data_IF_294439416717
#
_entry.id   IF_294439416717
#
_cell.length_a   1.000
_cell.length_b   1.000
_cell.length_c   1.000
_cell.angle_alpha   90.00
_cell.angle_beta   90.00
_cell.angle_gamma   90.00
#
_symmetry.space_group_name_H-M   'P 1'
#
loop_
_entity.id
_entity.type
_entity.pdbx_description
1 polymer ?
#
# COMPACT_ATOMS: atom_id res chain seq x y z
N UNK A 1 -19.40 -26.24 -11.11
CA UNK A 1 -19.18 -26.60 -9.91
C UNK A 1 -17.20 -26.82 -9.76
N UNK A 2 -16.31 -26.68 -9.44
CA UNK A 2 -14.49 -26.94 -9.66
C UNK A 2 -14.46 -28.56 -8.57
N UNK A 3 -14.60 -29.19 -9.36
CA UNK A 3 -14.74 -30.99 -8.32
C UNK A 3 -13.65 -31.20 -7.92
N UNK A 4 -12.64 -30.18 -7.82
CA UNK A 4 -11.08 -31.23 -7.07
C UNK A 4 -11.72 -29.94 -5.39
N UNK A 5 -12.13 -29.11 -5.54
CA UNK A 5 -12.19 -28.26 -4.48
C UNK A 5 -13.54 -28.85 -3.42
N UNK A 6 -14.76 -29.39 -4.33
CA UNK A 6 -15.71 -29.81 -3.31
C UNK A 6 -15.02 -31.52 -2.32
N UNK A 7 -14.29 -31.62 -3.37
CA UNK A 7 -13.72 -33.41 -3.09
C UNK A 7 -13.32 -32.78 -1.65
N UNK A 8 -11.99 -32.26 -1.86
CA UNK A 8 -11.08 -31.24 -0.66
C UNK A 8 -11.96 -31.40 0.71
N UNK A 9 -13.06 -30.11 0.22
CA UNK A 9 -13.70 -29.98 1.44
C UNK A 9 -14.51 -31.24 1.91
N UNK A 10 -15.30 -32.36 1.26
CA UNK A 10 -16.16 -32.86 1.89
C UNK A 10 -15.53 -34.21 2.45
N UNK A 11 -14.63 -34.41 1.81
CA UNK A 11 -13.44 -34.96 2.54
C UNK A 11 -12.73 -34.78 4.10
N UNK A 12 -12.51 -33.30 4.25
CA UNK A 12 -11.94 -32.59 5.63
C UNK A 12 -13.50 -32.68 6.37
N UNK A 13 -14.96 -32.73 5.87
CA UNK A 13 -15.58 -32.65 7.22
C UNK A 13 -15.92 -33.73 7.59
N UNK A 14 -15.80 -35.24 6.46
CA UNK A 14 -16.08 -36.37 6.67
C UNK A 14 -15.16 -36.57 8.20
N UNK A 15 -14.00 -36.02 8.01
CA UNK A 15 -12.61 -36.43 8.91
C UNK A 15 -12.90 -35.79 9.82
N UNK A 16 -13.37 -34.72 9.63
CA UNK A 16 -12.76 -33.53 11.40
C UNK A 16 -14.19 -33.63 11.52
N UNK A 17 -15.56 -33.82 11.38
CA UNK A 17 -16.52 -33.78 11.64
C UNK A 17 -17.77 -34.74 11.78
N UNK A 18 -17.39 -35.75 12.46
CA UNK A 18 -18.07 -37.38 12.07
C UNK A 18 -19.24 -36.88 13.07
N UNK A 19 -19.73 -36.28 13.88
CA UNK A 19 -20.74 -36.06 14.59
C UNK A 19 -21.82 -35.33 14.17
N UNK A 20 -21.18 -34.35 13.14
CA UNK A 20 -21.76 -33.35 12.35
C UNK A 20 -22.88 -33.44 11.33
N UNK A 21 -23.83 -33.12 10.96
CA UNK A 21 -24.51 -33.29 9.52
C UNK A 21 -24.01 -32.45 8.35
N UNK A 22 -23.20 -32.86 7.45
CA UNK A 22 -22.57 -31.71 6.36
C UNK A 22 -23.80 -31.77 5.06
N UNK A 23 -23.69 -30.78 4.81
CA UNK A 23 -24.78 -30.33 3.41
C UNK A 23 -24.56 -29.14 2.57
N UNK A 24 -23.81 -29.62 1.63
CA UNK A 24 -23.31 -28.77 0.33
C UNK A 24 -24.52 -27.93 -0.57
N UNK A 25 -24.67 -26.82 -0.31
CA UNK A 25 -25.27 -26.29 -1.19
C UNK A 25 -24.49 -25.65 -2.49
N UNK A 26 -24.93 -25.27 -3.17
CA UNK A 26 -24.52 -24.46 -4.32
C UNK A 26 -24.99 -22.91 -4.60
N UNK A 27 -23.70 -22.41 -3.85
CA UNK A 27 -23.73 -21.09 -3.68
C UNK A 27 -24.26 -20.05 -5.00
N UNK A 28 -24.17 -20.45 -6.44
CA UNK A 28 -24.18 -20.06 -7.45
C UNK A 28 -25.64 -20.14 -8.03
N UNK A 29 -26.86 -20.83 -7.06
CA UNK A 29 -28.29 -20.89 -7.64
C UNK A 29 -28.72 -19.78 -6.00
N UNK A 30 -29.58 -18.72 -6.64
CA UNK A 30 -30.28 -18.11 -6.24
C UNK A 30 -31.08 -18.86 -4.80
N UNK A 31 -31.79 -19.76 -5.06
CA UNK A 31 -32.88 -20.77 -4.21
C UNK A 31 -31.90 -21.15 -3.43
N UNK A 32 -31.17 -21.93 -3.64
CA UNK A 32 -30.11 -22.45 -2.51
C UNK A 32 -29.63 -21.79 -1.69
N UNK A 33 -29.21 -20.41 -2.01
CA UNK A 33 -28.32 -19.32 -0.51
C UNK A 33 -29.57 -18.92 0.01
N UNK A 34 -31.02 -18.55 -0.42
CA UNK A 34 -32.27 -18.45 0.21
C UNK A 34 -32.50 -19.45 1.08
N UNK A 35 -32.27 -20.88 0.87
CA UNK A 35 -32.60 -21.86 1.32
C UNK A 35 -31.96 -21.34 2.72
N UNK A 36 -30.44 -21.73 2.20
CA UNK A 36 -29.05 -21.90 3.26
C UNK A 36 -29.63 -20.58 4.55
N UNK A 37 -29.88 -19.25 3.86
CA UNK A 37 -30.42 -17.92 4.70
C UNK A 37 -31.22 -18.28 5.91
N UNK A 38 -32.53 -18.76 5.64
CA UNK A 38 -33.91 -19.07 5.85
C UNK A 38 -33.88 -20.05 6.64
N UNK A 39 -33.00 -21.22 6.87
CA UNK A 39 -33.23 -22.69 7.85
C UNK A 39 -31.56 -22.27 8.64
N UNK A 40 -31.06 -21.07 8.15
CA UNK A 40 -29.88 -21.31 9.24
C UNK A 40 -30.22 -20.38 10.39
N UNK A 41 -29.58 -21.19 11.95
CA UNK A 41 -29.54 -20.45 12.98
C UNK A 41 -28.39 -19.27 13.51
N UNK A 42 -27.44 -19.15 12.74
CA UNK A 42 -26.32 -18.59 12.80
C UNK A 42 -25.67 -18.51 11.61
N UNK A 43 -24.81 -17.32 11.19
CA UNK A 43 -23.87 -17.61 9.88
C UNK A 43 -22.30 -17.78 10.88
N UNK A 44 -21.50 -18.28 9.65
CA UNK A 44 -20.34 -17.97 10.61
C UNK A 44 -18.91 -17.53 9.11
N UNK A 45 -18.41 -16.56 9.19
CA UNK A 45 -17.50 -16.65 8.38
C UNK A 45 -16.19 -16.75 8.95
N UNK A 46 -15.68 -17.13 9.03
CA UNK A 46 -14.27 -17.47 10.03
C UNK A 46 -13.20 -17.94 8.79
N UNK A 47 -12.93 -15.91 8.22
CA UNK A 47 -11.76 -16.45 7.17
C UNK A 47 -10.70 -15.73 7.76
N UNK A 48 -9.70 -16.10 7.27
CA UNK A 48 -7.90 -16.15 7.81
C UNK A 48 -7.33 -15.40 6.54
N UNK A 49 -7.63 -15.62 5.70
CA UNK A 49 -6.73 -14.88 4.57
C UNK A 49 -7.26 -13.47 3.78
N UNK A 50 -6.41 -12.99 3.27
CA UNK A 50 -6.38 -11.80 2.39
C UNK A 50 -7.05 -11.30 1.08
N UNK A 51 -8.18 -12.53 0.80
CA UNK A 51 -9.17 -12.48 -0.11
C UNK A 51 -10.47 -11.93 0.09
N UNK A 52 -10.87 -12.15 1.56
CA UNK A 52 -12.41 -11.23 1.73
C UNK A 52 -11.65 -10.00 2.13
N UNK A 53 -12.14 -8.67 1.68
CA UNK A 53 -12.14 -7.46 2.21
C UNK A 53 -13.12 -6.77 3.03
N UNK A 54 -14.69 -6.69 2.50
CA UNK A 54 -15.31 -6.07 2.84
C UNK A 54 -16.48 -6.88 3.75
N UNK A 55 -16.80 -8.35 3.42
CA UNK A 55 -17.81 -9.17 4.24
C UNK A 55 -19.34 -8.73 3.52
N UNK A 56 -19.41 -9.08 2.11
CA UNK A 56 -20.90 -8.83 1.66
C UNK A 56 -21.74 -10.36 2.10
N UNK A 57 -21.06 -11.64 2.00
CA UNK A 57 -21.86 -12.51 3.10
C UNK A 57 -22.07 -12.91 4.48
N UNK A 58 -21.25 -11.93 5.09
CA UNK A 58 -21.53 -11.60 6.62
C UNK A 58 -23.16 -10.52 6.65
N UNK A 59 -23.19 -9.46 5.75
CA UNK A 59 -24.47 -8.51 5.50
C UNK A 59 -25.38 -9.02 4.83
N UNK A 60 -25.28 -9.89 4.09
CA UNK A 60 -26.50 -10.98 4.04
C UNK A 60 -27.18 -11.42 4.42
N UNK A 61 -26.15 -12.32 5.14
CA UNK A 61 -26.60 -12.60 6.94
C UNK A 61 -27.56 -12.45 7.63
N UNK A 62 -26.93 -11.02 8.08
CA UNK A 62 -27.46 -9.69 8.84
C UNK A 62 -28.25 -9.23 7.61
N UNK A 63 -28.83 -9.31 7.18
CA UNK A 63 -29.89 -8.64 6.32
C UNK A 63 -31.52 -9.88 6.31
N UNK A 64 -30.65 -11.11 6.23
CA UNK A 64 -31.74 -12.15 6.57
C UNK A 64 -32.30 -12.19 7.91
N UNK A 65 -31.36 -11.52 8.53
CA UNK A 65 -31.51 -11.38 9.95
C UNK A 65 -31.11 -12.71 11.47
N UNK A 66 -29.47 -12.92 10.91
CA UNK A 66 -29.09 -14.00 11.38
C UNK A 66 -28.05 -13.74 12.05
N UNK A 67 -27.60 -13.67 13.55
CA UNK A 67 -26.18 -13.68 14.26
C UNK A 67 -25.20 -14.04 13.39
N UNK A 68 -24.45 -13.33 13.32
CA UNK A 68 -22.99 -13.40 12.55
C UNK A 68 -21.75 -13.33 13.63
N UNK A 69 -21.22 -14.94 13.14
CA UNK A 69 -19.27 -15.13 14.31
C UNK A 69 -18.78 -15.58 13.08
N UNK A 70 -17.81 -14.00 13.12
CA UNK A 70 -16.83 -13.57 12.17
C UNK A 70 -15.26 -13.53 12.86
N UNK A 71 -14.13 -13.73 11.89
CA UNK A 71 -13.10 -13.26 12.26
C UNK A 71 -12.94 -11.97 12.47
N UNK A 72 -12.41 -11.56 14.00
CA UNK A 72 -11.34 -10.05 14.03
C UNK A 72 -10.69 -9.58 13.23
N UNK A 73 -11.11 -9.82 11.76
CA UNK A 73 -9.93 -9.01 10.57
C UNK A 73 -10.83 -8.40 9.56
N UNK A 74 -9.75 -7.28 9.11
CA UNK A 74 -10.24 -6.81 8.01
C UNK A 74 -11.33 -5.91 8.36
N UNK A 75 -12.23 -6.09 6.65
CA UNK A 75 -13.56 -4.93 7.02
C UNK A 75 -14.60 -5.97 7.86
N UNK A 76 -14.57 -7.22 8.60
CA UNK A 76 -15.20 -7.36 9.26
C UNK A 76 -15.32 -6.40 10.60
N UNK A 77 -14.13 -6.03 10.69
CA UNK A 77 -14.33 -5.23 12.08
C UNK A 77 -14.82 -3.35 11.81
N UNK A 78 -14.96 -3.13 10.54
CA UNK A 78 -16.05 -1.89 10.02
C UNK A 78 -17.44 -2.47 9.98
N UNK A 79 -18.17 -3.50 9.45
CA UNK A 79 -19.30 -4.23 9.05
C UNK A 79 -19.80 -4.75 10.16
N UNK A 80 -19.56 -5.83 10.72
CA UNK A 80 -20.13 -6.27 12.14
C UNK A 80 -19.65 -5.42 13.54
N UNK A 81 -20.81 -5.36 13.93
CA UNK A 81 -20.79 -4.16 14.63
C UNK A 81 -21.43 -5.39 16.62
N UNK A 82 -21.10 -5.04 17.50
CA UNK A 82 -20.89 -6.27 18.80
C UNK A 82 -22.55 -6.13 19.10
N UNK A 83 -23.13 -5.63 18.18
CA UNK A 83 -24.98 -5.73 18.94
C UNK A 83 -25.43 -6.87 17.59
N UNK A 84 -24.98 -6.52 16.55
CA UNK A 84 -24.91 -7.74 15.31
C UNK A 84 -24.47 -9.33 15.23
N UNK A 85 -22.97 -9.29 15.68
CA UNK A 85 -22.32 -10.24 15.39
C UNK A 85 -21.17 -10.52 16.63
N UNK A 86 -20.52 -11.60 16.70
CA UNK A 86 -19.68 -12.11 17.36
C UNK A 86 -18.13 -11.76 16.76
N UNK A 87 -17.38 -11.00 16.47
CA UNK A 87 -15.92 -11.22 16.20
C UNK A 87 -15.22 -11.91 16.98
N UNK A 88 -14.29 -13.29 16.26
CA UNK A 88 -13.47 -14.22 16.89
C UNK A 88 -11.96 -13.65 17.00
N UNK A 89 -11.28 -13.14 18.13
CA UNK A 89 -9.91 -13.03 18.27
C UNK A 89 -9.18 -13.86 16.94
N UNK A 90 -8.50 -12.75 16.16
CA UNK A 90 -7.69 -13.30 15.29
C UNK A 90 -6.40 -12.84 15.20
N UNK A 91 -5.44 -13.41 15.84
CA UNK A 91 -3.70 -13.27 15.53
C UNK A 91 -2.76 -14.04 14.18
N UNK A 92 -2.10 -12.87 14.32
CA UNK A 92 -0.98 -13.28 12.94
C UNK A 92 0.12 -12.65 13.40
N UNK A 93 1.47 -13.45 12.88
CA UNK A 93 2.99 -13.24 12.77
C UNK A 93 3.31 -11.61 12.50
N UNK A 94 3.99 -11.14 12.81
CA UNK A 94 4.26 -9.61 12.28
C UNK A 94 4.97 -9.78 11.05
N UNK A 95 5.05 -8.78 10.24
CA UNK A 95 5.39 -8.43 9.24
C UNK A 95 6.84 -9.28 8.61
N UNK A 96 7.35 -9.23 9.32
CA UNK A 96 9.37 -9.39 9.13
C UNK A 96 9.52 -11.10 9.17
N UNK A 97 8.27 -11.23 9.52
CA UNK A 97 7.92 -13.25 9.65
C UNK A 97 7.22 -13.64 8.21
N UNK A 98 6.42 -12.44 7.31
CA UNK A 98 6.35 -12.59 5.98
C UNK A 98 7.04 -12.68 5.22
N UNK A 99 8.21 -12.53 5.02
CA UNK A 99 9.53 -11.67 4.31
C UNK A 99 9.10 -12.79 2.98
N UNK A 100 9.21 -14.18 3.16
CA UNK A 100 9.39 -14.81 2.55
C UNK A 100 8.35 -14.95 0.96
N UNK A 101 6.93 -14.94 2.03
CA UNK A 101 5.47 -14.82 1.38
C UNK A 101 5.65 -13.28 0.33
N UNK A 102 5.89 -12.38 0.71
CA UNK A 102 6.17 -10.88 0.15
C UNK A 102 7.23 -11.22 -1.12
N UNK A 103 8.34 -11.58 -0.75
CA UNK A 103 9.31 -11.47 -1.67
C UNK A 103 8.91 -12.48 -2.56
N UNK A 104 8.46 -13.54 -2.75
CA UNK A 104 7.86 -14.97 -3.28
C UNK A 104 7.31 -14.30 -4.70
N UNK A 105 6.10 -13.75 -3.98
CA UNK A 105 4.77 -13.21 -4.02
C UNK A 105 5.50 -11.68 -5.53
N UNK A 106 6.47 -10.72 -5.01
CA UNK A 106 6.85 -9.86 -5.61
C UNK A 106 7.92 -10.34 -6.99
N UNK A 107 8.62 -11.77 -6.75
CA UNK A 107 9.27 -12.16 -8.09
C UNK A 107 8.30 -13.12 -8.97
N UNK A 108 7.46 -13.12 -8.83
CA UNK A 108 6.48 -14.03 -9.34
C UNK A 108 6.60 -15.64 -8.61
N UNK A 109 7.59 -16.03 -7.74
CA UNK A 109 8.11 -16.98 -7.23
C UNK A 109 6.59 -17.84 -6.56
N UNK A 110 5.50 -17.26 -6.23
CA UNK A 110 4.67 -17.31 -5.45
C UNK A 110 3.80 -17.01 -6.40
N UNK A 111 2.31 -17.69 -6.65
CA UNK A 111 1.53 -17.14 -7.14
C UNK A 111 0.21 -16.93 -6.50
N UNK A 112 -1.22 -16.29 -6.45
CA UNK A 112 -1.97 -15.56 -5.45
C UNK A 112 -2.20 -16.37 -4.21
N UNK A 113 -2.49 -18.03 -4.68
CA UNK A 113 -3.51 -18.98 -4.51
C UNK A 113 -2.01 -19.44 -3.24
N UNK A 114 -0.95 -19.49 -3.45
CA UNK A 114 -0.22 -19.82 -2.82
C UNK A 114 0.79 -19.01 -1.71
N UNK A 115 0.57 -17.39 -1.95
CA UNK A 115 0.38 -16.38 -1.28
C UNK A 115 -0.52 -15.89 0.19
N UNK A 116 -1.98 -16.73 -0.58
CA UNK A 116 -2.80 -16.46 0.86
C UNK A 116 -3.52 -17.25 1.45
N UNK A 117 -2.61 -19.05 1.31
CA UNK A 117 -2.81 -19.93 1.71
C UNK A 117 -1.59 -20.02 2.66
N UNK A 118 -0.40 -19.45 2.27
CA UNK A 118 0.80 -19.14 3.02
C UNK A 118 0.47 -18.07 4.22
N UNK A 119 -0.16 -17.06 3.49
CA UNK A 119 -0.92 -16.15 4.73
C UNK A 119 -1.85 -16.73 5.53
N UNK A 120 -2.88 -17.42 5.27
CA UNK A 120 -4.01 -18.43 5.83
C UNK A 120 -3.19 -18.80 6.91
N UNK A 121 -2.23 -20.15 6.90
CA UNK A 121 -1.59 -20.55 7.81
C UNK A 121 -0.74 -20.28 8.93
N UNK A 122 -0.50 -18.82 8.79
CA UNK A 122 -0.04 -17.81 9.55
C UNK A 122 -0.61 -17.17 10.14
N UNK A 123 -2.16 -17.22 10.10
CA UNK A 123 -3.17 -16.60 10.75
C UNK A 123 -4.15 -17.58 11.59
N UNK A 124 -4.19 -17.23 13.11
CA UNK A 124 -5.20 -17.88 13.51
C UNK A 124 -6.41 -17.16 14.44
N UNK A 125 -7.61 -18.01 14.42
CA UNK A 125 -8.58 -17.87 14.57
C UNK A 125 -8.73 -18.03 16.33
N UNK A 126 -9.08 -17.36 17.45
CA UNK A 126 -8.85 -17.98 18.73
C UNK A 126 -10.20 -19.27 18.55
N UNK A 127 -10.02 -20.22 18.58
CA UNK A 127 -10.64 -21.89 18.18
C UNK A 127 -11.44 -21.79 19.63
N UNK A 128 -11.39 -21.19 20.55
CA UNK A 128 -12.08 -21.24 22.27
C UNK A 128 -12.96 -20.34 22.22
N UNK A 129 -12.52 -19.15 21.43
CA UNK A 129 -13.62 -18.03 21.11
C UNK A 129 -14.10 -18.38 20.47
N UNK A 130 -14.60 -18.77 19.18
CA UNK A 130 -14.97 -19.23 18.34
C UNK A 130 -15.63 -20.38 19.01
N UNK A 131 -15.46 -21.50 19.22
CA UNK A 131 -16.26 -21.98 19.84
C UNK A 131 -16.90 -21.66 21.01
N UNK A 132 -16.93 -21.17 21.99
CA UNK A 132 -17.50 -20.58 22.96
C UNK A 132 -18.66 -19.39 22.26
N UNK A 133 -18.37 -18.96 21.61
CA UNK A 133 -19.12 -17.82 20.67
C UNK A 133 -20.57 -18.97 19.94
N UNK A 134 -20.22 -19.96 19.22
CA UNK A 134 -21.48 -20.91 19.05
C UNK A 134 -22.36 -21.68 20.19
N UNK A 135 -21.40 -22.31 21.59
CA UNK A 135 -22.35 -22.71 22.18
C UNK A 135 -23.26 -21.96 23.02
N UNK A 136 -22.57 -20.52 22.88
CA UNK A 136 -23.60 -18.82 23.40
C UNK A 136 -24.35 -19.15 22.41
N UNK A 137 -24.47 -19.28 21.33
CA UNK A 137 -25.64 -18.66 20.43
C UNK A 137 -26.61 -19.93 20.61
N UNK A 138 -25.90 -21.02 20.48
CA UNK A 138 -26.86 -22.48 20.17
C UNK A 138 -27.88 -22.79 21.55
N UNK A 139 -27.41 -22.05 22.68
CA UNK A 139 -27.65 -22.41 23.75
C UNK A 139 -29.13 -21.24 24.21
N UNK A 140 -28.51 -20.12 23.48
CA UNK A 140 -29.63 -18.93 24.13
C UNK A 140 -30.35 -18.31 22.56
N UNK A 141 -31.72 -18.95 22.65
CA UNK A 141 -32.34 -18.64 21.18
C UNK A 141 -32.90 -16.97 21.17
N UNK A 142 -32.80 -16.22 22.29
CA UNK A 142 -33.33 -14.63 22.47
C UNK A 142 -31.99 -14.13 22.26
N UNK A 143 -30.96 -14.13 22.46
CA UNK A 143 -29.66 -13.31 22.06
C UNK A 143 -29.45 -13.93 20.40
N UNK A 144 -29.88 -15.03 19.89
CA UNK A 144 -29.93 -15.19 18.14
C UNK A 144 -30.97 -14.23 17.51
N UNK A 145 -32.04 -14.18 18.52
CA UNK A 145 -33.20 -13.11 17.60
C UNK A 145 -32.82 -11.64 17.81
N UNK A 146 -32.30 -11.49 18.66
CA UNK A 146 -31.86 -10.18 19.63
C UNK A 146 -30.75 -9.23 18.55
N UNK A 147 -29.38 -10.29 18.15
CA UNK A 147 -28.51 -10.18 17.50
C UNK A 147 -28.90 -9.83 16.01
N UNK A 148 -29.31 -10.96 15.63
CA UNK A 148 -30.35 -11.21 14.04
C UNK A 148 -30.70 -9.99 13.90
N UNK A 149 -31.65 -9.07 14.49
CA UNK A 149 -32.90 -8.16 14.25
C UNK A 149 -31.66 -7.08 14.74
N UNK A 150 -30.75 -6.87 15.48
CA UNK A 150 -29.89 -6.04 15.07
C UNK A 150 -28.76 -5.54 14.57
N UNK A 151 -28.48 -6.73 13.54
CA UNK A 151 -27.83 -7.12 12.40
C UNK A 151 -28.92 -6.60 11.38
N UNK A 152 -30.08 -6.84 11.00
CA UNK A 152 -30.86 -6.77 10.15
C UNK A 152 -31.10 -5.48 10.09
N UNK A 153 -31.20 -4.45 11.24
CA UNK A 153 -31.23 -3.22 10.89
C UNK A 153 -30.13 -2.43 10.87
N UNK A 154 -28.59 -2.41 10.84
CA UNK A 154 -28.07 -2.34 10.63
C UNK A 154 -27.82 -2.27 9.11
N UNK A 155 -28.08 -3.80 9.00
CA UNK A 155 -27.58 -3.94 7.22
C UNK A 155 -28.31 -2.85 6.20
N UNK A 156 -29.96 -2.83 6.22
CA UNK A 156 -30.80 -1.94 5.81
C UNK A 156 -30.69 -0.52 6.38
N UNK A 157 -30.09 -0.23 7.02
CA UNK A 157 -29.92 1.39 7.43
C UNK A 157 -28.49 1.82 6.64
N UNK A 158 -27.57 1.03 6.88
CA UNK A 158 -25.86 1.29 6.37
C UNK A 158 -25.66 1.10 4.63
N UNK A 159 -25.99 -0.56 4.67
CA UNK A 159 -25.88 -1.16 3.37
C UNK A 159 -26.72 -1.15 2.11
N UNK A 160 -27.92 -0.61 2.58
CA UNK A 160 -28.95 -0.51 2.06
C UNK A 160 -28.31 0.11 0.44
N UNK A 161 -28.78 0.09 -0.78
CA UNK A 161 -28.23 0.99 -2.03
C UNK A 161 -28.92 2.27 -2.16
N UNK A 162 -30.05 2.73 -1.43
CA UNK A 162 -30.90 3.79 -1.13
C UNK A 162 -30.19 5.13 0.32
N UNK A 163 -29.40 3.97 1.15
CA UNK A 163 -28.19 4.68 1.62
C UNK A 163 -26.59 5.11 1.00
N UNK A 164 -26.64 4.54 0.08
CA UNK A 164 -25.30 4.57 -0.31
C UNK A 164 -25.03 5.44 -0.83
N UNK A 165 -26.19 5.13 -2.33
CA UNK A 165 -25.87 5.73 -3.45
C UNK A 165 -26.26 7.22 -2.99
N UNK A 166 -26.56 7.89 -2.43
CA UNK A 166 -26.54 9.22 -1.77
C UNK A 166 -25.28 9.96 -1.53
N UNK A 167 -24.46 8.85 -0.47
CA UNK A 167 -23.23 9.41 -0.62
C UNK A 167 -22.76 9.47 -1.18
N UNK A 168 -22.38 8.31 -2.58
CA UNK A 168 -21.60 8.51 -3.51
C UNK A 168 -21.63 9.97 -4.57
N UNK A 169 -22.87 10.21 -4.77
CA UNK A 169 -23.23 11.50 -5.13
C UNK A 169 -22.72 12.58 -4.71
N UNK A 170 -23.22 12.72 -3.25
CA UNK A 170 -22.08 13.78 -2.40
C UNK A 170 -20.64 13.54 -2.76
N UNK A 171 -19.89 13.25 -2.70
CA UNK A 171 -18.78 12.81 -2.85
C UNK A 171 -18.36 13.06 -4.27
N UNK A 172 -19.33 12.77 -5.29
CA UNK A 172 -18.94 13.53 -6.42
C UNK A 172 -19.08 14.86 -6.74
N UNK A 173 -20.30 14.82 -5.67
CA UNK A 173 -20.75 16.35 -5.72
C UNK A 173 -19.26 17.67 -5.00
N UNK A 174 -18.65 17.42 -4.27
CA UNK A 174 -17.70 17.80 -3.32
C UNK A 174 -16.38 17.29 -4.04
N UNK A 175 -15.99 16.48 -4.94
CA UNK A 175 -14.89 16.45 -6.21
C UNK A 175 -14.93 17.51 -6.78
N UNK A 176 -16.34 17.34 -7.63
CA UNK A 176 -16.85 18.61 -8.36
C UNK A 176 -16.60 19.85 -8.28
N UNK A 177 -16.89 19.77 -6.84
CA UNK A 177 -16.65 21.51 -6.22
C UNK A 177 -15.21 22.00 -5.88
N UNK A 178 -14.09 20.45 -5.49
CA UNK A 178 -12.93 20.73 -5.16
C UNK A 178 -12.45 21.27 -6.51
N UNK A 179 -12.81 20.10 -8.14
CA UNK A 179 -12.79 20.51 -9.23
C UNK A 179 -12.79 22.03 -9.73
N UNK A 180 -13.93 22.46 -9.26
CA UNK A 180 -14.69 24.03 -9.99
C UNK A 180 -13.46 24.91 -8.76
N UNK A 181 -13.40 25.07 -7.92
CA UNK A 181 -12.62 25.62 -7.49
C UNK A 181 -10.88 26.02 -7.50
N UNK A 182 -10.90 24.67 -8.41
CA UNK A 182 -9.36 24.65 -8.99
C UNK A 182 -9.13 25.37 -10.17
N UNK A 183 -10.64 25.76 -10.99
CA UNK A 183 -10.62 25.95 -12.08
C UNK A 183 -10.07 27.53 -12.01
N UNK A 184 -9.16 27.97 -12.68
CA UNK A 184 -8.72 29.77 -12.72
C UNK A 184 -7.39 29.55 -11.99
N UNK A 185 -7.69 28.79 -10.79
CA UNK A 185 -6.19 27.98 -10.03
C UNK A 185 -4.74 27.82 -11.01
N UNK A 186 -4.01 28.58 -11.94
CA UNK A 186 -2.91 28.18 -12.47
C UNK A 186 -2.54 26.82 -11.14
N UNK A 187 -2.76 26.16 -10.92
CA UNK A 187 -1.76 25.12 -10.98
C UNK A 187 -0.48 24.95 -11.33
N UNK A 188 0.28 25.74 -11.50
CA UNK A 188 1.63 25.49 -11.54
C UNK A 188 2.00 24.10 -11.28
N UNK A 189 1.68 23.11 -12.19
CA UNK A 189 1.87 21.75 -12.79
C UNK A 189 3.44 22.49 -13.63
N UNK A 190 4.38 22.17 -13.02
CA UNK A 190 5.29 22.84 -13.42
C UNK A 190 5.58 21.73 -14.61
N UNK A 191 6.47 22.21 -15.36
CA UNK A 191 6.60 20.86 -16.96
C UNK A 191 6.98 20.02 -16.92
N UNK A 192 7.49 19.38 -15.47
CA UNK A 192 8.28 18.09 -15.05
C UNK A 192 7.06 17.58 -13.85
N UNK A 193 5.92 17.79 -13.47
CA UNK A 193 5.26 16.63 -12.66
C UNK A 193 4.65 16.02 -13.41
N UNK A 194 4.63 14.90 -13.51
CA UNK A 194 3.85 13.58 -13.98
C UNK A 194 3.13 13.18 -12.89
N UNK A 195 1.84 13.38 -13.24
CA UNK A 195 0.89 12.90 -12.04
C UNK A 195 0.73 11.35 -11.86
N UNK A 196 1.52 10.64 -12.49
CA UNK A 196 1.50 9.07 -12.30
C UNK A 196 3.16 8.73 -11.59
N UNK A 197 3.99 9.24 -12.29
CA UNK A 197 5.14 8.95 -11.27
C UNK A 197 5.76 10.71 -11.14
N UNK A 198 5.10 11.53 -9.66
CA UNK A 198 5.73 12.51 -9.63
C UNK A 198 6.87 12.78 -9.15
N UNK A 199 8.02 13.86 -9.62
CA UNK A 199 9.31 13.84 -8.95
C UNK A 199 9.63 13.23 -7.94
N UNK A 200 10.61 12.63 -7.51
CA UNK A 200 11.01 11.71 -6.42
C UNK A 200 11.01 12.62 -5.10
N UNK A 201 11.60 14.00 -5.77
CA UNK A 201 11.75 15.09 -4.23
C UNK A 201 10.64 15.66 -3.69
N UNK A 202 9.27 15.65 -4.77
CA UNK A 202 7.72 16.07 -4.39
C UNK A 202 7.27 15.52 -3.13
N UNK A 203 7.33 14.22 -3.25
CA UNK A 203 6.93 12.60 -2.59
C UNK A 203 7.34 12.58 -1.67
N UNK A 204 8.98 13.24 -1.63
CA UNK A 204 9.99 12.38 -0.41
C UNK A 204 10.66 14.31 -0.13
N UNK A 205 9.86 15.24 -0.27
CA UNK A 205 10.86 17.05 0.01
C UNK A 205 11.23 16.84 1.55
N UNK A 206 10.87 16.09 2.78
CA UNK A 206 10.85 15.93 4.57
C UNK A 206 11.84 14.94 4.07
N UNK A 207 12.30 14.56 3.49
CA UNK A 207 13.55 13.63 3.67
C UNK A 207 15.14 14.04 4.03
N UNK A 208 15.60 15.34 3.17
CA UNK A 208 16.43 16.05 3.32
C UNK A 208 16.83 17.05 4.80
N UNK A 209 17.37 17.22 5.65
CA UNK A 209 17.73 18.30 6.70
C UNK A 209 16.96 19.71 5.75
N UNK A 210 17.56 19.78 4.87
CA UNK A 210 17.93 21.24 4.40
C UNK A 210 18.14 21.07 2.89
N UNK A 211 17.30 21.53 1.87
CA UNK A 211 17.56 21.70 0.45
C UNK A 211 18.71 22.23 0.15
N UNK A 212 18.91 21.89 -0.87
CA UNK A 212 20.44 22.96 -1.63
C UNK A 212 19.50 24.20 -1.84
N UNK A 213 20.82 25.14 -1.73
CA UNK A 213 19.73 26.54 -1.89
C UNK A 213 19.75 26.79 -3.81
N UNK A 214 18.55 27.83 -4.20
CA UNK A 214 18.52 28.35 -5.42
C UNK A 214 19.87 28.33 -6.11
N UNK A 215 20.70 27.31 -7.20
CA UNK A 215 21.68 27.63 -7.83
C UNK A 215 23.09 27.06 -7.41
N UNK A 216 22.16 26.13 -5.99
CA UNK A 216 23.41 25.33 -4.98
C UNK A 216 24.38 26.13 -3.80
N UNK A 217 24.75 27.62 -4.43
CA UNK A 217 25.22 28.15 -3.79
C UNK A 217 27.03 28.56 -4.34
N UNK A 218 28.06 29.36 -3.90
CA UNK A 218 29.44 29.47 -4.12
C UNK A 218 29.93 28.50 -3.96
N UNK A 219 30.87 27.66 -4.89
CA UNK A 219 31.60 26.42 -4.82
C UNK A 219 33.05 27.00 -5.19
N UNK A 220 34.02 26.07 -3.96
CA UNK A 220 35.48 26.27 -4.63
C UNK A 220 35.91 24.63 -4.96
N UNK A 221 36.71 24.18 -5.57
CA UNK A 221 37.05 22.94 -6.07
C UNK A 221 38.07 22.65 -4.57
N UNK A 222 38.11 21.36 -4.36
CA UNK A 222 39.39 20.69 -3.43
C UNK A 222 40.34 20.52 -3.71
N UNK A 223 41.25 20.52 -3.23
CA UNK A 223 42.69 20.15 -3.65
C UNK A 223 42.49 18.58 -4.05
N UNK A 224 43.12 18.40 -5.23
CA UNK A 224 43.00 16.96 -5.85
C UNK A 224 43.81 15.73 -5.26
N UNK A 225 44.64 16.29 -3.63
CA UNK A 225 45.45 15.58 -3.32
C UNK A 225 44.71 14.40 -2.54
N UNK A 226 44.58 13.27 -2.96
CA UNK A 226 44.11 11.81 -2.60
C UNK A 226 42.69 11.33 -3.04
N UNK A 227 42.10 11.79 -3.63
CA UNK A 227 40.78 11.85 -4.78
C UNK A 227 41.02 11.07 -5.89
N UNK A 228 40.37 10.28 -6.75
CA UNK A 228 40.54 9.99 -8.00
C UNK A 228 40.22 10.63 -8.80
N UNK A 229 40.53 10.16 -10.28
CA UNK A 229 40.02 11.51 -10.90
C UNK A 229 38.56 11.17 -11.42
N UNK A 230 37.77 11.99 -11.90
CA UNK A 230 36.22 12.03 -12.55
C UNK A 230 35.63 10.23 -12.53
N UNK A 231 36.81 10.35 -14.02
CA UNK A 231 36.52 8.66 -14.66
C UNK A 231 36.44 7.90 -13.99
N UNK A 232 37.64 7.76 -13.29
CA UNK A 232 37.83 6.56 -12.46
C UNK A 232 36.75 6.73 -11.06
N UNK A 233 36.01 7.59 -11.02
CA UNK A 233 35.21 7.59 -9.82
C UNK A 233 34.22 7.13 -10.66
N UNK A 234 33.91 7.65 -11.84
CA UNK A 234 32.48 6.93 -12.50
C UNK A 234 32.49 5.73 -12.68
N UNK A 235 33.96 4.77 -13.30
CA UNK A 235 34.05 3.28 -12.94
C UNK A 235 33.94 2.80 -11.67
N UNK A 236 34.37 3.10 -10.33
CA UNK A 236 34.01 2.59 -9.69
C UNK A 236 32.73 3.09 -8.72
N UNK A 237 31.98 3.74 -9.33
CA UNK A 237 30.48 3.68 -8.90
C UNK A 237 29.41 3.27 -10.27
N UNK A 238 30.35 2.75 -11.28
CA UNK A 238 29.48 1.99 -12.20
C UNK A 238 28.76 2.70 -13.04
N UNK A 239 29.19 3.54 -13.14
CA UNK A 239 27.86 4.98 -13.74
C UNK A 239 28.41 4.58 -15.22
N UNK A 240 29.54 3.96 -15.63
CA UNK A 240 29.58 3.47 -17.20
C UNK A 240 28.95 2.32 -17.84
N UNK A 241 28.05 1.71 -16.87
CA UNK A 241 27.41 0.66 -16.96
C UNK A 241 26.13 0.96 -16.87
N UNK A 242 25.67 2.35 -16.61
CA UNK A 242 24.04 2.47 -16.78
C UNK A 242 24.03 3.09 -18.61
N UNK A 243 23.03 3.09 -18.55
CA UNK A 243 22.15 3.25 -20.10
C UNK A 243 21.77 4.64 -20.13
N UNK A 244 22.09 5.41 -18.76
CA UNK A 244 21.46 6.87 -18.76
C UNK A 244 22.06 7.07 -17.67
N UNK A 245 23.32 7.17 -16.92
CA UNK A 245 23.80 8.21 -15.83
C UNK A 245 23.50 9.24 -15.86
N UNK A 246 23.59 10.09 -14.35
CA UNK A 246 23.13 10.93 -14.36
C UNK A 246 23.58 12.19 -14.91
N UNK A 247 24.69 12.61 -15.59
CA UNK A 247 25.38 13.03 -16.89
C UNK A 247 26.78 12.46 -17.33
N UNK A 248 27.93 12.80 -18.01
CA UNK A 248 28.38 12.30 -18.47
C UNK A 248 29.45 12.60 -18.04
N UNK A 249 31.10 11.66 -17.62
CA UNK A 249 32.06 12.26 -17.02
C UNK A 249 32.82 13.65 -17.69
N UNK A 250 32.87 13.49 -18.37
CA UNK A 250 33.78 14.26 -19.51
C UNK A 250 33.27 15.77 -19.32
N UNK A 251 31.82 15.73 -19.25
CA UNK A 251 31.40 17.12 -18.84
C UNK A 251 31.81 17.35 -16.99
N UNK A 252 31.82 16.57 -16.54
CA UNK A 252 31.94 16.68 -15.05
C UNK A 252 33.24 16.81 -14.96
N UNK A 253 34.13 16.59 -15.63
CA UNK A 253 35.32 16.85 -15.71
C UNK A 253 35.40 18.24 -16.04
N UNK A 254 34.98 18.96 -16.80
CA UNK A 254 35.09 19.92 -17.42
C UNK A 254 34.29 20.95 -16.07
N UNK A 255 33.58 21.19 -16.07
CA UNK A 255 32.96 21.97 -14.38
C UNK A 255 33.78 21.60 -13.55
N UNK A 256 34.56 20.76 -13.15
CA UNK A 256 35.65 20.27 -12.25
C UNK A 256 36.53 21.52 -12.58
N UNK A 257 37.19 21.37 -13.76
CA UNK A 257 38.15 22.53 -14.69
C UNK A 257 37.97 23.63 -14.34
N UNK A 258 36.71 24.18 -14.68
CA UNK A 258 36.43 25.60 -14.08
C UNK A 258 36.52 25.94 -12.66
N UNK A 259 36.11 25.10 -12.05
CA UNK A 259 36.23 25.17 -11.05
C UNK A 259 37.06 25.62 -10.12
N UNK A 260 38.17 24.50 -10.54
CA UNK A 260 39.71 24.89 -10.26
C UNK A 260 40.48 26.08 -10.92
N UNK A 261 39.89 26.57 -11.96
CA UNK A 261 40.50 27.68 -12.51
C UNK A 261 40.12 29.09 -11.88
N UNK A 262 38.82 28.86 -11.37
CA UNK A 262 38.26 29.90 -10.55
C UNK A 262 39.11 30.32 -9.31
N UNK A 263 40.05 29.19 -8.58
CA UNK A 263 40.67 29.27 -7.40
C UNK A 263 40.06 29.45 -6.04
N UNK A 264 41.02 30.09 -5.19
CA UNK A 264 40.22 30.29 -3.88
C UNK A 264 39.20 30.91 -4.12
N UNK A 265 38.35 32.14 -5.50
CA UNK A 265 37.46 32.94 -5.26
C UNK A 265 36.26 31.96 -5.08
N UNK A 266 36.31 30.68 -5.99
CA UNK A 266 35.42 29.72 -6.46
C UNK A 266 34.56 30.41 -7.43
N UNK A 267 33.20 29.94 -7.89
CA UNK A 267 32.36 30.13 -8.76
C UNK A 267 30.98 29.45 -8.16
N UNK A 268 30.04 30.38 -9.18
CA UNK A 268 28.20 29.82 -8.95
C UNK A 268 28.29 29.27 -10.26
N UNK A 269 27.68 28.42 -10.11
CA UNK A 269 27.01 27.38 -11.45
C UNK A 269 26.67 28.26 -12.62
N UNK A 270 25.61 29.51 -12.43
CA UNK A 270 25.55 30.27 -13.94
C UNK A 270 26.85 30.83 -14.58
N UNK A 271 28.28 31.23 -13.91
CA UNK A 271 29.06 31.73 -14.14
C UNK A 271 29.88 30.13 -14.75
N UNK A 272 29.68 29.15 -14.62
CA UNK A 272 30.59 28.10 -15.38
C UNK A 272 29.62 27.58 -16.17
N UNK A 273 27.96 27.98 -16.17
CA UNK A 273 27.46 27.72 -17.50
C UNK A 273 27.97 28.47 -18.28
N UNK A 274 27.74 29.32 -18.36
CA UNK A 274 27.86 30.93 -19.28
C UNK A 274 29.51 30.48 -20.11
N UNK A 275 30.75 29.69 -18.99
CA UNK A 275 32.29 29.74 -19.72
C UNK A 275 32.47 28.59 -20.66
N UNK A 276 31.36 27.63 -19.93
CA UNK A 276 30.98 26.01 -20.71
C UNK A 276 30.13 25.90 -21.74
N UNK A 277 29.30 27.00 -21.87
CA UNK A 277 28.04 27.40 -22.67
C UNK A 277 26.95 25.66 -23.03
N UNK A 278 26.53 25.59 -21.43
CA UNK A 278 26.19 24.79 -20.80
C UNK A 278 24.96 24.97 -19.86
N UNK A 279 23.83 24.21 -20.27
CA UNK A 279 22.90 24.72 -19.01
C UNK A 279 22.99 24.82 -17.60
N UNK A 280 22.36 25.92 -17.29
CA UNK A 280 22.63 26.47 -15.58
C UNK A 280 22.40 24.55 -14.97
N UNK A 281 21.31 24.43 -15.08
CA UNK A 281 20.68 23.35 -14.35
C UNK A 281 21.38 22.00 -14.70
N UNK A 282 22.05 21.59 -15.97
CA UNK A 282 23.42 20.62 -15.78
C UNK A 282 24.50 20.78 -15.19
N UNK A 283 24.80 22.35 -14.80
CA UNK A 283 26.46 22.85 -14.06
C UNK A 283 25.92 22.31 -12.12
N UNK A 284 24.55 22.51 -12.21
CA UNK A 284 23.96 22.32 -10.94
C UNK A 284 23.87 21.26 -10.61
N UNK A 285 23.24 19.95 -11.25
CA UNK A 285 23.49 18.53 -10.74
C UNK A 285 24.76 18.35 -10.78
N UNK A 286 26.02 18.89 -11.53
CA UNK A 286 27.16 18.72 -11.30
C UNK A 286 27.63 19.03 -10.02
N UNK A 287 27.60 19.73 -9.85
CA UNK A 287 27.94 20.61 -8.35
C UNK A 287 27.45 19.76 -7.32
N UNK A 288 25.89 19.51 -7.35
CA UNK A 288 25.86 18.33 -6.17
C UNK A 288 26.18 16.91 -5.87
N UNK A 289 27.15 16.44 -7.27
CA UNK A 289 27.83 15.32 -7.55
C UNK A 289 29.43 15.61 -7.06
N UNK A 290 30.00 16.98 -7.00
CA UNK A 290 31.13 17.30 -6.98
C UNK A 290 30.94 17.52 -5.42
N UNK A 291 30.37 17.76 -4.59
CA UNK A 291 30.19 18.18 -3.19
C UNK A 291 29.70 16.82 -2.38
N UNK A 292 29.49 16.15 -3.34
CA UNK A 292 29.30 14.63 -2.58
C UNK A 292 30.57 13.67 -2.84
N UNK A 293 31.24 13.81 -3.53
CA UNK A 293 32.70 13.09 -3.16
C UNK A 293 33.45 13.91 -3.02
N UNK A 294 33.22 15.07 -2.63
CA UNK A 294 34.43 15.39 -2.17
C UNK A 294 35.46 16.60 -3.19
N UNK A 295 35.02 16.70 -4.24
CA UNK A 295 35.85 17.45 -5.90
C UNK A 295 35.45 19.17 -5.23
N UNK A 296 34.62 19.57 -4.41
CA UNK A 296 34.32 20.97 -4.03
C UNK A 296 33.42 20.68 -2.77
N UNK A 297 33.69 21.87 -2.88
CA UNK A 297 33.20 22.43 -1.30
C UNK A 297 32.27 23.92 -1.08
N UNK A 298 31.69 24.17 0.00
CA UNK A 298 31.44 25.50 -0.32
C UNK A 298 31.98 26.57 -0.41
N UNK A 299 32.12 28.02 -0.39
CA UNK A 299 32.96 28.61 -0.32
C UNK A 299 32.47 29.75 1.42
N UNK A 300 33.53 30.00 1.97
CA UNK A 300 33.16 30.81 3.17
C UNK A 300 31.76 31.50 3.12
N UNK A 301 30.97 31.41 4.26
CA UNK A 301 29.92 32.08 4.25
C UNK A 301 29.10 31.53 3.47
N UNK A 302 29.06 30.74 2.67
CA UNK A 302 27.69 30.07 2.29
C UNK A 302 26.71 28.86 3.20
N UNK A 303 25.59 28.95 3.00
CA UNK A 303 24.90 27.57 3.52
C UNK A 303 25.59 26.21 4.34
#
# INVERSE_FOLDING_TARGET
IDSHSQRVFEAGAKALMPQVSYTHLDGTSAEARAEALSGADIFTFPIDNIQETFGLAPIEAMAAGLPVVVSDWDGMKDTVSADAGIRVTTRSVPGPHRRKESFGYHVEGLNYAQYGNNTSALTEIDLGELTRAFVTLARDPDKRRAMGEAGRKRAQRLYDWAAIIPQYQDFWGELSAIRRAAVGRKVVIGARLNPVAPPPMELFKSYPSQPFAPGIGRCVATPATGLPEVEEMFALRRYDKMKQPFERPEKVASVLGELRAAGSAGADAPDIAEALEMPTMTVERIFAWLLKFGYARFAKGEP
#
